data_IF_565255809373
#
_entry.id   IF_565255809373
#
_cell.length_a   1.000
_cell.length_b   1.000
_cell.length_c   1.000
_cell.angle_alpha   90.00
_cell.angle_beta   90.00
_cell.angle_gamma   90.00
#
_symmetry.space_group_name_H-M   'P 1'
#
loop_
_entity.id
_entity.type
_entity.pdbx_description
1 polymer ?
#
# COMPACT_ATOMS: atom_id res chain seq x y z
N UNK A 1 -60.81 51.52 -37.88
CA UNK A 1 -60.73 50.67 -37.47
C UNK A 1 -59.51 49.60 -37.85
N UNK A 2 -58.32 49.52 -36.98
CA UNK A 2 -56.84 49.52 -37.49
C UNK A 2 -56.63 48.24 -36.52
N UNK A 3 -56.12 47.39 -36.75
CA UNK A 3 -55.74 46.45 -35.80
C UNK A 3 -54.12 46.38 -35.57
N UNK A 4 -53.47 46.38 -34.54
CA UNK A 4 -52.20 47.02 -33.81
C UNK A 4 -52.24 45.55 -33.31
N UNK A 5 -51.36 44.25 -33.90
CA UNK A 5 -50.71 43.20 -33.82
C UNK A 5 -49.27 43.52 -32.60
N UNK A 6 -49.80 42.67 -31.36
CA UNK A 6 -48.07 42.39 -30.13
C UNK A 6 -47.20 42.07 -31.08
N UNK A 7 -46.08 42.49 -31.23
CA UNK A 7 -45.24 41.39 -31.74
C UNK A 7 -44.19 40.88 -30.48
N UNK A 8 -44.42 39.76 -30.59
CA UNK A 8 -43.73 38.80 -29.83
C UNK A 8 -42.35 38.28 -29.97
N UNK A 9 -41.59 39.00 -29.01
CA UNK A 9 -39.95 38.61 -29.03
C UNK A 9 -39.96 37.81 -28.37
N UNK A 10 -39.10 36.61 -29.25
CA UNK A 10 -38.79 35.42 -28.84
C UNK A 10 -37.09 35.28 -28.66
N UNK A 11 -37.00 35.16 -27.10
CA UNK A 11 -35.63 35.04 -26.71
C UNK A 11 -35.11 34.01 -26.40
N UNK A 12 -34.32 33.62 -27.40
CA UNK A 12 -33.32 32.14 -27.92
C UNK A 12 -32.87 32.14 -26.79
N UNK A 13 -33.35 31.61 -25.51
CA UNK A 13 -32.47 30.46 -24.45
C UNK A 13 -31.15 29.57 -25.10
N UNK A 14 -29.62 30.05 -25.33
CA UNK A 14 -28.80 29.09 -26.00
C UNK A 14 -28.45 28.39 -24.55
N UNK A 15 -28.96 27.35 -24.20
CA UNK A 15 -28.12 26.44 -23.83
C UNK A 15 -27.04 26.16 -23.89
N UNK A 16 -26.12 26.81 -23.20
CA UNK A 16 -24.83 26.05 -23.05
C UNK A 16 -24.71 24.85 -22.24
N UNK A 17 -24.90 23.83 -23.18
CA UNK A 17 -24.47 22.83 -22.62
C UNK A 17 -22.97 22.52 -22.60
N UNK A 18 -22.26 22.42 -20.84
CA UNK A 18 -20.47 22.17 -21.02
C UNK A 18 -20.83 20.66 -21.72
N UNK A 19 -20.06 20.65 -22.77
CA UNK A 19 -19.08 19.41 -23.27
C UNK A 19 -18.17 19.18 -22.71
N UNK A 20 -18.53 18.07 -21.36
CA UNK A 20 -17.55 17.24 -20.63
C UNK A 20 -16.77 16.77 -21.58
N UNK A 21 -15.46 16.85 -22.09
CA UNK A 21 -14.58 16.12 -23.04
C UNK A 21 -14.42 15.61 -22.00
N UNK A 22 -14.68 14.15 -21.56
CA UNK A 22 -14.03 12.99 -21.04
C UNK A 22 -12.42 12.95 -21.53
N UNK A 23 -11.65 13.11 -20.90
CA UNK A 23 -10.37 13.02 -21.65
C UNK A 23 -10.15 11.44 -21.12
N UNK A 24 -9.71 11.06 -21.97
CA UNK A 24 -9.34 9.81 -21.78
C UNK A 24 -8.08 9.55 -20.81
N UNK A 25 -8.04 8.82 -19.56
CA UNK A 25 -6.60 8.69 -18.84
C UNK A 25 -6.21 7.48 -18.89
N UNK A 26 -4.90 7.09 -18.58
CA UNK A 26 -4.57 5.50 -17.92
C UNK A 26 -3.77 5.49 -16.67
N UNK A 27 -3.76 4.19 -16.23
CA UNK A 27 -2.85 4.35 -14.74
C UNK A 27 -1.62 3.93 -15.01
N UNK A 28 -0.71 4.83 -14.61
CA UNK A 28 0.67 5.07 -15.15
C UNK A 28 1.51 4.24 -13.51
N UNK A 29 2.38 3.34 -13.41
CA UNK A 29 3.36 3.02 -12.40
C UNK A 29 4.72 3.60 -12.85
N UNK A 30 5.73 4.06 -12.02
CA UNK A 30 7.35 4.10 -12.18
C UNK A 30 7.96 3.11 -11.57
N UNK A 31 8.43 2.17 -11.84
CA UNK A 31 9.12 1.39 -11.34
C UNK A 31 10.54 1.49 -11.19
N UNK A 32 11.70 2.00 -9.63
CA UNK A 32 12.48 1.83 -10.11
C UNK A 32 13.51 0.72 -9.49
N UNK A 33 14.60 -0.22 -10.37
CA UNK A 33 15.84 -0.90 -9.57
C UNK A 33 16.79 0.11 -9.55
N UNK A 34 16.61 0.53 -8.03
CA UNK A 34 17.89 1.02 -8.10
C UNK A 34 19.37 0.36 -8.07
N UNK A 35 20.43 1.06 -8.41
CA UNK A 35 21.57 0.25 -8.24
C UNK A 35 22.18 0.45 -6.93
N UNK A 36 23.19 -0.13 -6.49
CA UNK A 36 23.75 -0.03 -5.07
C UNK A 36 24.28 1.19 -4.41
N UNK A 37 24.26 1.79 -5.62
CA UNK A 37 24.62 3.65 -5.48
C UNK A 37 23.60 4.57 -5.87
N UNK A 38 22.16 4.26 -5.71
CA UNK A 38 21.15 4.83 -5.52
C UNK A 38 20.99 6.72 -5.31
N UNK A 39 22.36 6.66 -4.23
CA UNK A 39 22.04 8.09 -3.37
C UNK A 39 22.79 9.04 -4.58
N UNK A 40 23.88 9.00 -5.27
CA UNK A 40 23.93 9.54 -6.72
C UNK A 40 22.95 9.35 -8.01
N UNK A 41 21.88 8.99 -7.67
CA UNK A 41 20.85 8.84 -9.06
C UNK A 41 19.68 9.45 -8.42
N UNK A 42 18.85 10.47 -9.71
CA UNK A 42 17.53 10.26 -8.99
C UNK A 42 16.72 10.14 -11.26
N UNK A 43 15.67 10.01 -10.51
CA UNK A 43 14.68 10.38 -12.09
C UNK A 43 13.37 11.02 -11.32
N UNK A 44 13.26 11.86 -12.51
CA UNK A 44 12.32 12.73 -12.68
C UNK A 44 11.17 12.77 -13.90
N UNK A 45 9.91 13.18 -13.57
CA UNK A 45 8.86 12.16 -14.14
C UNK A 45 8.27 13.64 -14.81
N UNK A 46 7.96 13.71 -16.28
CA UNK A 46 7.11 15.18 -16.47
C UNK A 46 6.67 15.21 -17.67
N UNK A 47 5.15 15.83 -17.49
CA UNK A 47 3.99 15.79 -18.41
C UNK A 47 4.79 16.33 -19.78
N UNK A 48 3.63 16.41 -20.87
CA UNK A 48 4.17 16.98 -22.00
C UNK A 48 3.96 18.23 -22.39
N UNK A 49 3.85 19.30 -21.16
CA UNK A 49 3.65 20.73 -21.01
C UNK A 49 5.25 20.74 -19.97
N UNK A 50 6.39 20.22 -19.83
CA UNK A 50 7.39 19.95 -19.04
C UNK A 50 7.26 20.61 -17.48
N UNK A 51 5.69 20.34 -17.14
CA UNK A 51 5.72 20.27 -15.65
C UNK A 51 6.52 18.91 -15.14
N UNK A 52 6.82 19.33 -13.61
CA UNK A 52 7.62 18.12 -13.50
C UNK A 52 6.76 17.62 -12.29
N UNK A 53 6.46 16.13 -12.46
CA UNK A 53 4.96 15.69 -12.23
C UNK A 53 5.76 14.77 -10.52
N UNK A 54 6.91 14.32 -10.80
CA UNK A 54 7.91 13.47 -9.40
C UNK A 54 8.79 13.66 -9.47
N UNK A 55 9.71 13.76 -8.36
CA UNK A 55 11.13 13.38 -8.71
C UNK A 55 11.17 11.93 -7.72
N UNK A 56 11.81 11.26 -8.10
CA UNK A 56 11.84 9.87 -7.52
C UNK A 56 13.88 9.68 -7.36
N UNK A 57 14.12 8.87 -6.12
CA UNK A 57 15.56 9.38 -5.71
C UNK A 57 15.62 8.86 -4.00
N UNK A 58 16.60 8.10 -3.65
CA UNK A 58 16.83 7.31 -2.56
C UNK A 58 16.24 8.87 -1.14
N UNK A 59 15.22 7.59 -0.87
CA UNK A 59 14.81 8.41 0.97
C UNK A 59 15.42 8.82 1.58
N UNK A 60 16.83 8.38 1.66
CA UNK A 60 17.94 9.00 3.25
C UNK A 60 19.03 10.03 2.48
N UNK A 61 19.23 9.62 0.96
CA UNK A 61 20.44 10.25 0.09
C UNK A 61 19.89 10.45 -0.76
N UNK A 62 19.59 11.53 -0.95
CA UNK A 62 18.86 12.10 -2.55
C UNK A 62 19.79 12.95 -3.12
N UNK A 63 20.08 12.03 -4.73
CA UNK A 63 21.10 13.02 -5.38
C UNK A 63 22.51 13.45 -5.16
N UNK A 64 23.24 12.81 -4.38
CA UNK A 64 24.33 13.58 -3.41
C UNK A 64 25.73 12.62 -4.42
N UNK A 65 26.57 13.65 -3.95
CA UNK A 65 27.84 12.91 -4.80
C UNK A 65 28.51 12.35 -4.24
N UNK A 66 28.41 12.10 -2.80
CA UNK A 66 29.15 10.88 -1.95
C UNK A 66 27.92 10.03 -0.82
N UNK A 67 28.01 9.02 -0.79
CA UNK A 67 27.06 8.38 0.14
C UNK A 67 27.47 6.81 -0.37
N UNK A 68 26.64 6.09 0.83
CA UNK A 68 26.56 4.48 0.16
C UNK A 68 25.25 4.22 0.80
N UNK A 69 24.56 3.27 -0.12
CA UNK A 69 23.49 2.71 -0.41
C UNK A 69 23.36 1.26 -0.88
N UNK A 70 22.30 0.63 -0.62
CA UNK A 70 22.29 -0.70 -1.25
C UNK A 70 21.14 -0.78 -2.44
N UNK A 71 20.86 -1.83 -3.04
CA UNK A 71 20.01 -1.81 -4.68
C UNK A 71 18.50 -1.86 -3.84
N UNK A 72 17.85 -1.61 -4.04
CA UNK A 72 16.44 -1.78 -3.77
C UNK A 72 15.53 -1.51 -4.82
N UNK A 73 14.10 -1.75 -4.81
CA UNK A 73 13.26 -1.42 -5.70
C UNK A 73 11.99 -0.85 -5.11
N UNK A 74 11.64 0.02 -5.95
CA UNK A 74 10.68 0.93 -5.42
C UNK A 74 9.32 1.82 -6.51
N UNK A 75 8.07 1.67 -6.08
CA UNK A 75 7.03 1.57 -7.44
C UNK A 75 6.49 2.93 -6.73
N UNK A 76 6.01 4.03 -8.01
CA UNK A 76 5.55 4.75 -7.63
C UNK A 76 4.31 4.57 -8.64
N UNK A 77 2.83 4.61 -7.63
CA UNK A 77 1.53 5.24 -8.45
C UNK A 77 1.29 6.64 -9.10
N UNK A 78 1.25 6.72 -10.23
CA UNK A 78 0.91 8.46 -10.65
C UNK A 78 -0.22 8.27 -10.84
N UNK A 79 -1.48 7.53 -10.12
CA UNK A 79 -2.91 7.53 -11.04
C UNK A 79 -2.62 6.96 -12.30
N UNK A 80 -4.30 7.85 -12.66
CA UNK A 80 -4.74 7.89 -14.37
C UNK A 80 -4.22 9.18 -14.62
N UNK A 81 -3.17 9.33 -15.50
CA UNK A 81 -2.46 10.48 -15.94
C UNK A 81 -3.42 10.64 -17.87
N UNK A 82 -3.60 11.65 -17.93
CA UNK A 82 -4.60 12.38 -19.43
C UNK A 82 -4.00 11.68 -20.07
N UNK A 83 -4.51 11.31 -21.38
CA UNK A 83 -3.92 11.23 -22.59
C UNK A 83 -4.25 12.72 -23.77
N UNK A 84 -3.12 13.41 -24.02
CA UNK A 84 -3.15 14.61 -24.70
C UNK A 84 -3.75 13.83 -26.14
N UNK A 85 -4.66 14.50 -26.59
CA UNK A 85 -5.30 13.93 -27.76
C UNK A 85 -5.40 14.83 -29.00
N UNK A 86 -4.20 15.57 -28.77
CA UNK A 86 -3.44 16.54 -29.90
C UNK A 86 -1.84 16.89 -29.76
N UNK A 87 -0.94 15.73 -30.44
CA UNK A 87 0.18 15.73 -31.25
C UNK A 87 1.38 16.82 -30.60
N UNK A 88 1.34 16.87 -29.06
CA UNK A 88 2.53 17.40 -28.62
C UNK A 88 3.02 16.14 -27.67
N UNK A 89 4.39 16.37 -27.04
CA UNK A 89 5.51 15.17 -26.55
C UNK A 89 4.66 14.57 -25.89
N UNK A 90 5.29 12.78 -25.98
CA UNK A 90 4.85 12.29 -24.92
C UNK A 90 5.32 12.51 -23.67
N UNK A 91 4.59 11.95 -22.41
CA UNK A 91 5.69 12.12 -20.91
C UNK A 91 6.46 11.70 -21.22
N UNK A 92 7.80 12.25 -20.04
CA UNK A 92 9.23 11.62 -20.19
C UNK A 92 10.02 11.91 -18.93
N UNK A 93 10.37 10.74 -18.90
CA UNK A 93 11.31 10.38 -17.80
C UNK A 93 12.71 11.29 -18.05
N UNK A 94 13.28 12.13 -16.90
CA UNK A 94 14.47 12.49 -17.14
C UNK A 94 15.08 12.07 -15.79
N UNK A 95 16.44 10.94 -16.81
CA UNK A 95 17.39 10.15 -15.71
C UNK A 95 18.61 10.74 -15.25
N UNK A 96 18.76 10.90 -14.07
CA UNK A 96 20.16 11.61 -13.60
C UNK A 96 21.34 10.80 -12.84
N UNK A 97 22.67 11.32 -13.21
CA UNK A 97 23.26 10.70 -12.13
C UNK A 97 24.36 11.84 -11.68
N UNK A 98 24.69 12.32 -10.73
CA UNK A 98 24.96 12.91 -10.39
C UNK A 98 26.96 12.98 -10.38
N UNK A 99 27.66 12.20 -10.81
CA UNK A 99 29.01 11.55 -10.97
C UNK A 99 29.32 10.94 -12.14
N UNK A 100 28.08 11.32 -13.21
CA UNK A 100 28.52 10.87 -14.83
C UNK A 100 28.93 9.70 -14.76
N UNK A 101 28.47 8.42 -14.07
CA UNK A 101 28.87 7.42 -14.21
C UNK A 101 27.44 6.77 -14.15
N UNK A 102 27.33 5.78 -15.18
CA UNK A 102 25.72 5.93 -15.46
C UNK A 102 25.62 4.41 -14.60
N UNK A 103 24.21 4.13 -14.55
CA UNK A 103 23.63 2.95 -14.18
C UNK A 103 24.43 1.62 -14.57
N UNK A 104 23.98 1.08 -13.32
CA UNK A 104 25.03 -0.69 -13.87
C UNK A 104 24.24 -1.90 -13.43
N UNK A 105 24.68 -2.66 -13.86
CA UNK A 105 24.08 -4.41 -12.84
C UNK A 105 22.58 -4.66 -13.53
N UNK A 106 22.15 -4.78 -12.88
CA UNK A 106 20.71 -4.98 -13.15
C UNK A 106 19.75 -3.81 -13.24
N UNK A 107 20.22 -2.48 -12.88
CA UNK A 107 19.73 -1.19 -12.65
C UNK A 107 18.92 -0.81 -13.84
N UNK A 108 17.57 -0.33 -13.54
CA UNK A 108 16.55 0.11 -14.64
C UNK A 108 15.47 0.99 -13.62
N UNK A 109 14.84 1.51 -14.92
CA UNK A 109 13.19 1.89 -14.82
C UNK A 109 12.53 1.59 -15.75
N UNK A 110 11.47 1.67 -14.82
CA UNK A 110 10.26 0.75 -15.84
C UNK A 110 8.87 1.77 -16.06
N UNK A 111 8.95 2.11 -16.86
CA UNK A 111 7.11 2.70 -17.29
C UNK A 111 6.03 1.85 -17.32
N UNK A 112 4.73 1.58 -16.53
CA UNK A 112 3.50 0.51 -16.35
C UNK A 112 2.62 1.36 -17.12
N UNK A 113 2.11 0.96 -17.70
CA UNK A 113 0.67 1.86 -18.34
C UNK A 113 -0.59 0.76 -18.71
N UNK A 114 -1.24 1.02 -17.83
CA UNK A 114 -2.56 0.35 -17.64
C UNK A 114 -2.02 -1.41 -17.70
N UNK A 115 -1.23 -2.15 -16.92
CA UNK A 115 -0.69 -3.50 -16.95
C UNK A 115 0.34 -3.91 -18.12
N UNK A 116 0.74 -2.73 -18.68
CA UNK A 116 2.12 -3.07 -19.71
C UNK A 116 2.97 -2.08 -19.96
N UNK A 117 4.31 -2.75 -19.63
CA UNK A 117 5.13 -2.58 -19.88
C UNK A 117 5.93 -1.49 -20.91
N UNK A 118 5.77 -0.09 -21.49
CA UNK A 118 6.16 0.45 -22.27
C UNK A 118 7.23 1.45 -22.72
N UNK A 119 8.36 1.29 -21.17
CA UNK A 119 9.37 1.83 -21.39
C UNK A 119 10.00 1.32 -20.35
N UNK A 120 11.19 0.59 -20.52
CA UNK A 120 12.18 0.16 -19.77
C UNK A 120 13.40 0.53 -20.09
N UNK A 121 14.37 1.33 -19.25
CA UNK A 121 15.56 2.26 -19.35
C UNK A 121 16.32 1.56 -18.34
N UNK A 122 17.61 1.62 -18.96
CA UNK A 122 18.84 1.01 -17.78
C UNK A 122 19.85 1.62 -16.99
N UNK A 123 19.31 2.81 -17.47
CA UNK A 123 19.86 4.40 -17.07
C UNK A 123 21.70 4.07 -17.10
N UNK A 124 22.02 3.81 -18.31
CA UNK A 124 23.26 3.45 -19.16
C UNK A 124 23.57 4.80 -19.62
N UNK A 125 22.97 5.75 -19.99
CA UNK A 125 23.29 6.75 -20.34
C UNK A 125 22.81 7.92 -19.82
N UNK A 126 22.29 8.06 -18.21
CA UNK A 126 21.94 8.63 -17.24
C UNK A 126 23.19 9.82 -16.97
N UNK A 127 22.95 11.07 -16.82
CA UNK A 127 24.54 11.86 -16.59
C UNK A 127 23.87 13.00 -15.58
N UNK A 128 24.98 13.61 -15.39
CA UNK A 128 24.39 14.65 -14.97
C UNK A 128 23.51 15.76 -14.82
N UNK A 129 23.68 16.20 -16.60
CA UNK A 129 22.36 17.19 -16.91
C UNK A 129 21.17 16.58 -17.22
N UNK A 130 21.05 15.07 -16.66
CA UNK A 130 20.15 14.23 -16.94
C UNK A 130 19.82 13.96 -18.74
N UNK A 131 19.38 12.95 -18.73
CA UNK A 131 18.76 12.26 -20.20
C UNK A 131 17.44 11.77 -20.12
N UNK A 132 16.51 12.05 -21.11
CA UNK A 132 15.42 12.66 -21.36
C UNK A 132 14.92 10.81 -22.00
N UNK A 133 14.07 10.07 -21.30
CA UNK A 133 13.51 9.03 -22.29
C UNK A 133 12.07 9.19 -22.08
N UNK A 134 11.49 9.04 -23.45
CA UNK A 134 10.13 9.43 -23.70
C UNK A 134 9.62 8.34 -23.40
N UNK A 135 7.98 8.23 -23.34
CA UNK A 135 7.06 7.38 -22.96
C UNK A 135 5.68 7.73 -23.19
N UNK A 136 4.36 7.10 -24.03
CA UNK A 136 3.49 7.38 -24.32
C UNK A 136 2.50 6.50 -23.32
N UNK A 137 1.36 7.29 -23.02
CA UNK A 137 0.79 6.65 -21.84
C UNK A 137 -0.95 6.20 -22.91
N UNK A 138 -1.00 6.39 -23.97
CA UNK A 138 -1.86 5.59 -24.45
C UNK A 138 -1.89 4.42 -24.97
N UNK A 139 -3.05 3.68 -23.73
CA UNK A 139 -3.40 2.49 -24.03
C UNK A 139 -4.82 2.62 -24.50
N UNK A 140 -5.38 1.26 -24.70
CA UNK A 140 -6.59 0.76 -25.68
C UNK A 140 -7.47 0.47 -23.82
N UNK A 141 -6.79 0.71 -23.19
CA UNK A 141 -7.59 0.18 -21.30
C UNK A 141 -7.70 1.25 -20.75
N UNK A 142 -8.63 2.19 -21.10
CA UNK A 142 -8.95 3.32 -20.38
C UNK A 142 -8.57 3.25 -18.83
N UNK A 143 -8.15 4.13 -17.54
CA UNK A 143 -8.62 4.11 -16.69
C UNK A 143 -9.96 4.37 -16.13
N UNK A 144 -10.60 3.33 -15.72
CA UNK A 144 -11.73 3.35 -14.68
C UNK A 144 -11.57 3.73 -13.48
N UNK A 145 -10.76 4.11 -12.68
CA UNK A 145 -10.56 4.16 -11.53
C UNK A 145 -11.54 5.37 -11.54
N UNK A 146 -12.14 5.30 -9.92
CA UNK A 146 -12.91 6.55 -9.99
C UNK A 146 -11.97 8.10 -9.73
N UNK A 147 -12.88 9.10 -9.58
CA UNK A 147 -12.34 10.42 -9.61
C UNK A 147 -13.69 10.94 -8.69
N UNK A 148 -14.10 11.52 -7.55
CA UNK A 148 -15.04 11.40 -7.35
C UNK A 148 -15.19 12.74 -7.37
N UNK A 149 -14.46 13.88 -6.96
CA UNK A 149 -14.63 14.96 -6.62
C UNK A 149 -14.63 15.97 -8.30
N UNK A 150 -13.77 14.75 -9.06
CA UNK A 150 -13.55 15.35 -10.59
C UNK A 150 -12.38 16.32 -10.29
N UNK A 151 -12.14 16.77 -9.75
CA UNK A 151 -10.83 17.03 -10.25
C UNK A 151 -9.51 16.84 -11.01
N UNK A 152 -9.23 15.50 -11.40
CA UNK A 152 -8.55 15.08 -12.19
C UNK A 152 -7.57 14.37 -11.63
N UNK A 153 -7.21 13.64 -10.49
CA UNK A 153 -6.95 13.03 -9.88
C UNK A 153 -7.78 11.83 -9.63
N UNK A 154 -7.41 10.76 -9.38
CA UNK A 154 -8.08 9.75 -9.17
C UNK A 154 -8.06 9.13 -7.59
N UNK A 155 -8.88 8.83 -7.39
CA UNK A 155 -9.40 8.21 -5.64
C UNK A 155 -8.40 7.29 -5.28
N UNK A 156 -7.67 6.54 -5.75
CA UNK A 156 -6.92 5.93 -5.61
C UNK A 156 -5.36 6.35 -4.74
N UNK A 157 -5.10 7.48 -5.83
CA UNK A 157 -3.91 8.41 -5.23
C UNK A 157 -4.22 9.40 -5.01
N UNK A 158 -5.19 10.37 -5.36
CA UNK A 158 -5.82 11.60 -4.14
C UNK A 158 -5.64 10.81 -2.72
N UNK A 159 -5.65 11.85 -1.85
CA UNK A 159 -5.70 11.84 -0.50
C UNK A 159 -6.73 12.46 0.26
N UNK A 160 -7.86 12.94 -0.37
CA UNK A 160 -8.96 13.67 -0.37
C UNK A 160 -10.23 13.71 -1.34
N UNK A 161 -10.43 12.29 -1.56
CA UNK A 161 -11.31 11.85 -2.82
C UNK A 161 -12.74 13.07 -2.82
N UNK A 162 -13.85 13.20 -1.85
CA UNK A 162 -14.47 14.30 -2.41
C UNK A 162 -14.14 15.36 -2.03
N UNK A 163 -12.77 16.05 -1.95
CA UNK A 163 -12.29 17.37 -1.42
C UNK A 163 -12.82 18.18 -0.65
N UNK A 164 -13.63 17.53 0.73
CA UNK A 164 -14.17 18.36 1.89
C UNK A 164 -13.44 18.80 2.75
N UNK A 165 -12.22 18.52 3.05
CA UNK A 165 -10.93 18.82 3.43
C UNK A 165 -10.82 18.38 4.40
N UNK A 166 -10.86 17.13 5.01
CA UNK A 166 -10.65 16.28 5.50
C UNK A 166 -10.09 14.88 4.71
N UNK A 167 -8.69 13.96 5.30
CA UNK A 167 -8.15 12.99 4.44
C UNK A 167 -8.79 11.66 4.47
N UNK A 168 -9.09 10.86 3.34
CA UNK A 168 -9.51 9.55 3.21
C UNK A 168 -9.10 8.44 4.72
N UNK A 169 -7.80 8.77 4.52
CA UNK A 169 -7.23 8.35 5.46
C UNK A 169 -8.16 8.11 7.73
N UNK A 170 -8.40 9.25 7.04
CA UNK A 170 -9.37 10.05 8.25
C UNK A 170 -10.89 9.40 8.31
N UNK A 171 -11.30 9.71 7.29
CA UNK A 171 -12.86 9.41 7.42
C UNK A 171 -13.08 7.95 6.65
N UNK A 172 -12.35 7.40 5.70
CA UNK A 172 -12.89 6.18 5.62
C UNK A 172 -12.21 4.69 6.81
N UNK A 173 -11.82 5.39 7.65
CA UNK A 173 -11.19 4.81 8.48
C UNK A 173 -12.27 4.85 9.75
N UNK A 174 -13.08 6.02 10.11
CA UNK A 174 -13.57 6.29 11.23
C UNK A 174 -13.30 7.27 12.17
N UNK A 175 -11.71 7.33 11.79
CA UNK A 175 -10.58 8.71 12.89
C UNK A 175 -11.22 10.28 13.22
N UNK A 176 -12.15 10.50 12.10
CA UNK A 176 -13.11 11.72 12.76
C UNK A 176 -13.77 11.68 14.17
N UNK A 177 -14.65 10.31 14.17
CA UNK A 177 -15.08 10.03 15.76
C UNK A 177 -14.64 9.64 16.69
N UNK A 178 -13.23 9.16 16.06
CA UNK A 178 -12.72 8.09 17.08
C UNK A 178 -11.21 8.89 17.56
N UNK A 179 -10.95 8.80 18.60
CA UNK A 179 -9.57 9.15 19.69
C UNK A 179 -8.82 7.57 18.98
N UNK A 180 -7.71 7.79 19.02
CA UNK A 180 -6.48 6.49 19.24
C UNK A 180 -6.53 5.90 20.34
N UNK A 181 -7.75 4.96 20.19
CA UNK A 181 -8.29 4.65 21.55
C UNK A 181 -7.29 3.30 21.99
N UNK A 182 -7.75 2.64 20.83
CA UNK A 182 -6.41 1.30 21.19
C UNK A 182 -5.02 1.71 21.61
N UNK A 183 -4.63 1.04 22.63
CA UNK A 183 -3.02 1.52 22.94
C UNK A 183 -2.27 0.57 22.27
N UNK A 184 -1.14 1.14 21.52
CA UNK A 184 0.17 0.45 21.13
C UNK A 184 0.08 -1.25 22.05
N UNK A 185 -0.28 -2.33 20.96
CA UNK A 185 -0.21 -3.10 21.89
C UNK A 185 1.31 -4.29 21.64
N UNK A 186 1.93 -4.58 23.02
CA UNK A 186 3.33 -4.96 23.41
C UNK A 186 3.37 -6.28 23.02
N UNK A 187 4.12 -7.36 22.30
CA UNK A 187 4.42 -8.25 21.72
C UNK A 187 5.82 -8.71 22.69
N UNK A 188 5.58 -9.63 23.27
CA UNK A 188 7.48 -10.37 24.45
C UNK A 188 6.49 -11.29 25.24
N UNK A 189 7.34 -11.88 25.18
CA UNK A 189 7.37 -12.83 26.37
C UNK A 189 5.93 -14.09 26.35
N UNK A 190 5.90 -14.25 25.50
CA UNK A 190 4.44 -15.36 25.34
C UNK A 190 4.30 -16.30 26.22
N UNK A 191 3.24 -16.31 26.62
CA UNK A 191 2.99 -17.58 27.35
C UNK A 191 1.81 -18.31 26.68
N UNK A 192 2.12 -19.91 26.70
CA UNK A 192 1.42 -20.47 25.90
C UNK A 192 0.24 -20.73 27.14
N UNK A 193 -1.36 -20.11 26.75
CA UNK A 193 -2.10 -20.24 27.45
C UNK A 193 -2.69 -21.32 27.26
N UNK A 194 -3.42 -22.67 26.26
CA UNK A 194 -3.76 -23.60 25.48
C UNK A 194 -3.23 -24.37 24.76
N UNK A 195 -3.49 -25.54 24.44
CA UNK A 195 -3.23 -26.84 23.28
C UNK A 195 -2.15 -26.64 23.54
N UNK A 196 -1.03 -27.38 22.36
CA UNK A 196 -0.14 -28.17 22.17
C UNK A 196 1.09 -27.17 21.33
N UNK A 197 1.70 -26.42 21.49
CA UNK A 197 3.00 -25.53 21.29
C UNK A 197 3.53 -26.06 19.79
N UNK A 198 3.26 -24.90 19.23
CA UNK A 198 3.36 -25.16 16.91
C UNK A 198 2.07 -26.15 16.63
N UNK A 199 1.23 -26.52 17.27
CA UNK A 199 0.22 -27.01 16.41
C UNK A 199 -1.43 -26.34 16.36
N UNK A 200 -2.35 -26.81 15.65
CA UNK A 200 -3.15 -26.09 15.45
C UNK A 200 -4.36 -26.34 16.51
N UNK A 201 -4.74 -25.27 17.03
CA UNK A 201 -5.33 -25.20 18.51
C UNK A 201 -4.33 -24.98 19.70
N UNK A 202 -2.81 -24.48 19.28
CA UNK A 202 -2.24 -23.55 20.33
C UNK A 202 -2.77 -22.30 20.31
N UNK A 203 -2.87 -21.60 21.98
CA UNK A 203 -2.94 -20.22 22.14
C UNK A 203 -2.17 -19.63 22.85
N UNK A 204 -1.16 -18.67 22.54
CA UNK A 204 -0.36 -17.71 22.64
C UNK A 204 -0.57 -16.45 23.52
N UNK A 205 -0.47 -16.65 24.43
CA UNK A 205 -0.72 -15.05 25.62
C UNK A 205 0.30 -14.08 25.10
N UNK A 206 -0.38 -12.82 25.15
CA UNK A 206 0.85 -11.79 25.15
C UNK A 206 -0.04 -10.55 26.32
N UNK A 207 0.96 -10.67 27.45
CA UNK A 207 0.61 -9.95 28.44
C UNK A 207 0.59 -8.19 28.21
N UNK A 208 -0.75 -7.64 27.90
CA UNK A 208 -0.70 -6.37 27.85
C UNK A 208 -1.51 -5.44 29.04
N UNK A 209 -1.23 -5.92 30.15
CA UNK A 209 -1.85 -5.65 31.65
C UNK A 209 -1.94 -3.95 31.99
N UNK A 210 -0.67 -3.46 31.47
CA UNK A 210 -1.09 -1.97 31.42
C UNK A 210 -1.83 -1.05 31.42
N UNK A 211 -2.82 -1.54 30.06
CA UNK A 211 -3.62 -1.47 29.49
C UNK A 211 -4.81 -1.83 29.50
N UNK A 212 -4.86 -3.07 30.59
CA UNK A 212 -6.21 -3.87 31.13
C UNK A 212 -6.42 -4.57 30.28
N UNK A 213 -5.85 -5.24 28.96
CA UNK A 213 -6.01 -5.94 28.04
C UNK A 213 -4.67 -7.25 27.94
N UNK A 214 -5.19 -7.77 27.41
CA UNK A 214 -4.47 -9.26 26.38
C UNK A 214 -4.56 -9.42 25.53
N UNK A 215 -3.59 -10.11 24.61
CA UNK A 215 -3.46 -10.66 23.24
C UNK A 215 -3.46 -12.23 23.13
N UNK A 216 -4.49 -12.83 22.67
CA UNK A 216 -4.42 -14.15 22.65
C UNK A 216 -4.28 -14.32 21.13
N UNK A 217 -3.41 -15.15 20.40
CA UNK A 217 -2.79 -15.49 19.11
C UNK A 217 -3.07 -17.36 19.34
N UNK A 218 -4.35 -17.60 18.40
CA UNK A 218 -4.63 -19.03 18.07
C UNK A 218 -3.96 -19.34 17.09
N UNK A 219 -3.15 -20.71 16.38
CA UNK A 219 -2.24 -21.14 15.77
C UNK A 219 -4.09 -22.01 15.14
N UNK A 220 -4.68 -21.46 14.03
CA UNK A 220 -6.03 -21.74 13.36
C UNK A 220 -5.77 -22.61 12.33
N UNK A 221 -4.61 -22.60 11.22
CA UNK A 221 -4.28 -23.45 10.26
C UNK A 221 -3.30 -23.52 9.65
N UNK A 222 -2.41 -24.70 10.25
CA UNK A 222 -1.37 -25.28 9.13
C UNK A 222 -1.05 -25.74 7.94
N UNK A 223 -0.78 -25.28 6.56
CA UNK A 223 -0.33 -25.46 5.20
C UNK A 223 0.45 -26.73 5.35
N UNK A 224 0.21 -27.49 4.86
CA UNK A 224 1.54 -29.08 4.23
C UNK A 224 2.33 -28.22 4.21
N UNK A 225 3.47 -28.42 4.66
CA UNK A 225 5.30 -27.90 4.89
C UNK A 225 5.22 -26.49 5.31
N UNK A 226 4.54 -25.95 6.30
CA UNK A 226 4.83 -25.22 7.26
C UNK A 226 5.04 -25.27 9.08
N UNK A 227 5.80 -25.18 9.46
CA UNK A 227 6.08 -25.04 10.75
C UNK A 227 6.28 -23.76 11.57
N UNK A 228 5.97 -23.79 12.82
CA UNK A 228 6.46 -22.81 13.93
C UNK A 228 7.44 -22.73 14.55
N UNK A 229 8.66 -21.86 14.05
CA UNK A 229 9.80 -21.70 14.78
C UNK A 229 9.87 -21.05 15.63
N UNK A 230 9.43 -19.80 15.92
CA UNK A 230 8.93 -19.17 17.11
C UNK A 230 7.80 -18.46 16.56
N UNK A 231 6.54 -18.32 17.82
CA UNK A 231 5.64 -17.57 17.76
C UNK A 231 6.06 -15.84 18.04
N UNK A 232 6.88 -15.36 18.72
CA UNK A 232 7.67 -14.30 18.96
C UNK A 232 9.03 -14.41 18.79
N UNK A 233 10.47 -13.74 18.27
CA UNK A 233 11.25 -14.02 18.03
C UNK A 233 11.98 -13.75 19.17
N UNK A 234 13.19 -13.67 19.81
CA UNK A 234 13.56 -13.23 20.92
C UNK A 234 14.99 -12.32 20.14
N UNK A 235 15.07 -12.68 18.79
CA UNK A 235 16.16 -12.25 18.39
C UNK A 235 16.22 -10.57 17.81
N UNK A 236 17.32 -9.47 19.08
CA UNK A 236 17.29 -8.45 18.88
C UNK A 236 15.27 -7.47 18.98
N UNK A 237 15.13 -7.65 20.33
CA UNK A 237 13.28 -7.63 20.70
C UNK A 237 13.71 -6.00 20.67
N UNK A 238 12.27 -6.30 19.63
CA UNK A 238 11.98 -4.76 19.69
C UNK A 238 10.23 -4.87 20.50
N UNK A 239 10.05 -4.48 21.28
CA UNK A 239 9.16 -4.27 22.38
C UNK A 239 7.31 -4.18 21.41
N UNK A 240 7.59 -3.74 20.59
CA UNK A 240 6.21 -3.21 20.15
C UNK A 240 6.19 -3.77 18.44
N UNK A 241 6.45 -4.92 18.36
CA UNK A 241 6.36 -5.94 17.50
C UNK A 241 6.11 -7.27 17.54
N UNK A 242 5.06 -8.09 16.74
CA UNK A 242 4.92 -9.58 16.64
C UNK A 242 6.19 -9.87 15.79
N UNK A 243 6.81 -11.00 16.18
CA UNK A 243 8.11 -11.27 14.84
C UNK A 243 7.68 -12.55 14.68
N UNK A 244 6.74 -13.13 14.05
CA UNK A 244 6.81 -14.52 14.40
C UNK A 244 7.87 -14.86 13.13
N UNK A 245 8.46 -16.07 13.23
CA UNK A 245 9.46 -16.82 12.65
C UNK A 245 8.92 -18.30 11.79
N UNK A 246 8.93 -18.89 10.88
CA UNK A 246 8.32 -19.48 10.27
C UNK A 246 9.00 -19.91 9.57
N UNK A 247 8.87 -21.22 9.23
CA UNK A 247 9.85 -22.36 8.37
C UNK A 247 9.11 -23.06 7.39
N UNK A 248 9.42 -22.98 6.39
CA UNK A 248 8.89 -23.17 4.98
C UNK A 248 8.98 -24.46 4.23
N UNK A 249 8.76 -25.42 3.59
CA UNK A 249 9.11 -26.34 3.00
C UNK A 249 8.08 -26.56 2.18
N UNK A 250 8.41 -26.10 0.57
CA UNK A 250 7.58 -26.68 -0.63
C UNK A 250 7.38 -26.02 -1.70
N UNK A 251 6.66 -26.04 -2.39
CA UNK A 251 6.50 -24.57 -3.48
C UNK A 251 4.99 -24.77 -3.85
N UNK A 252 4.78 -23.16 -4.21
CA UNK A 252 3.44 -23.12 -4.37
C UNK A 252 3.34 -21.52 -2.98
N UNK A 253 1.91 -21.57 -2.79
CA UNK A 253 1.30 -20.49 -1.52
C UNK A 253 0.95 -21.37 -0.70
N UNK A 254 1.98 -21.23 0.12
CA UNK A 254 1.02 -21.88 1.31
C UNK A 254 1.79 -20.75 3.05
N UNK A 255 1.05 -20.99 4.01
CA UNK A 255 1.38 -20.93 5.57
C UNK A 255 0.61 -20.97 6.39
N UNK A 256 0.47 -20.52 7.55
CA UNK A 256 -0.06 -20.43 8.92
C UNK A 256 -0.72 -19.25 9.11
N UNK A 257 -1.87 -19.44 9.20
CA UNK A 257 -3.64 -18.49 9.65
C UNK A 257 -3.29 -18.35 11.15
N UNK A 258 -2.91 -17.60 11.92
CA UNK A 258 -3.06 -17.03 12.87
C UNK A 258 -4.80 -16.14 13.38
N UNK A 259 -5.35 -16.51 14.43
CA UNK A 259 -6.43 -16.06 14.94
C UNK A 259 -6.13 -15.01 15.80
N UNK A 260 -5.94 -13.85 16.26
CA UNK A 260 -5.79 -12.69 17.00
C UNK A 260 -7.37 -12.54 18.24
N UNK A 261 -7.09 -12.45 18.92
CA UNK A 261 -8.55 -11.56 20.39
C UNK A 261 -7.75 -11.13 21.23
N UNK A 262 -8.15 -9.84 20.99
CA UNK A 262 -8.02 -9.06 22.26
C UNK A 262 -9.04 -9.10 23.49
N UNK A 263 -8.51 -9.81 24.46
CA UNK A 263 -9.17 -10.24 25.92
C UNK A 263 -8.92 -9.25 26.86
N UNK A 264 -10.04 -8.71 28.23
CA UNK A 264 -9.63 -8.38 29.07
C UNK A 264 -8.36 -9.03 29.82
N UNK A 265 -7.72 -8.67 30.29
CA UNK A 265 -6.52 -8.53 31.02
C UNK A 265 -6.79 -9.88 32.04
N UNK A 266 -5.87 -10.74 31.35
CA UNK A 266 -5.97 -12.07 32.66
C UNK A 266 -7.10 -13.21 32.33
N UNK A 267 -7.92 -12.70 31.34
CA UNK A 267 -9.42 -14.03 31.03
C UNK A 267 -9.00 -14.10 29.18
N UNK A 268 -10.12 -14.80 28.96
CA UNK A 268 -10.27 -15.19 27.70
C UNK A 268 -11.18 -15.02 26.93
N UNK A 269 -11.98 -13.40 27.92
CA UNK A 269 -13.36 -12.66 27.02
C UNK A 269 -12.95 -11.77 26.65
N UNK A 270 -13.35 -11.68 25.26
CA UNK A 270 -12.97 -10.78 24.45
C UNK A 270 -13.67 -9.35 24.56
N UNK A 271 -12.46 -8.37 24.46
CA UNK A 271 -12.34 -6.82 25.26
C UNK A 271 -13.62 -6.02 24.70
N UNK A 272 -14.76 -5.84 25.06
CA UNK A 272 -16.17 -5.27 24.73
C UNK A 272 -16.19 -3.71 23.76
N UNK A 273 -14.84 -3.15 24.23
CA UNK A 273 -14.59 -1.65 23.94
C UNK A 273 -13.50 -1.22 23.26
N UNK A 274 -13.26 -2.60 22.27
CA UNK A 274 -12.53 -2.53 21.42
C UNK A 274 -13.48 -3.23 19.73
N UNK A 275 -13.69 -2.10 19.32
CA UNK A 275 -14.55 -1.70 18.21
C UNK A 275 -13.95 -1.95 17.00
N UNK A 276 -12.48 -1.60 16.55
CA UNK A 276 -11.71 -1.69 15.50
C UNK A 276 -10.20 -1.58 15.95
N UNK A 277 -9.54 -2.88 15.32
CA UNK A 277 -8.19 -2.77 15.59
C UNK A 277 -6.88 -2.82 13.85
N UNK A 278 -6.60 -1.59 14.41
CA UNK A 278 -5.62 -0.88 13.08
C UNK A 278 -4.29 -2.08 13.55
N UNK A 279 -3.11 -1.59 12.26
CA UNK A 279 -1.84 -2.32 12.47
C UNK A 279 -0.99 -2.40 11.21
N UNK A 280 0.47 -2.45 11.46
CA UNK A 280 1.01 -2.39 9.98
C UNK A 280 1.70 -3.68 10.26
N UNK A 281 2.02 -4.42 8.73
CA UNK A 281 2.78 -5.33 8.68
C UNK A 281 4.35 -4.74 8.07
N UNK A 282 4.77 -4.84 8.55
CA UNK A 282 6.32 -4.78 8.25
C UNK A 282 7.55 -5.92 7.52
N UNK A 283 8.45 -5.33 7.09
CA UNK A 283 9.02 -6.06 6.23
C UNK A 283 9.29 -6.87 5.38
N UNK A 284 7.67 -6.89 4.83
CA UNK A 284 6.99 -8.02 3.79
C UNK A 284 8.30 -7.74 2.33
N UNK A 285 9.29 -8.62 2.48
CA UNK A 285 9.86 -8.71 1.06
C UNK A 285 10.28 -10.15 0.83
N UNK A 286 11.53 -10.48 0.08
CA UNK A 286 11.47 -11.46 -0.80
C UNK A 286 12.92 -11.83 -0.84
N UNK A 287 13.06 -12.93 -1.67
CA UNK A 287 14.38 -13.97 -2.39
C UNK A 287 14.08 -13.81 -3.66
N UNK A 288 14.82 -14.38 -4.85
CA UNK A 288 14.97 -14.24 -5.94
C UNK A 288 13.86 -15.69 -6.58
N UNK A 289 13.04 -16.60 -5.41
CA UNK A 289 12.57 -17.72 -5.90
C UNK A 289 11.33 -17.82 -5.01
N UNK A 290 11.58 -16.60 -3.28
CA UNK A 290 11.12 -16.95 -2.51
C UNK A 290 9.96 -15.69 -1.85
N UNK A 291 9.09 -15.14 -2.04
CA UNK A 291 8.19 -14.22 -1.63
C UNK A 291 7.19 -13.77 -0.16
N UNK A 292 7.60 -13.25 0.44
CA UNK A 292 6.69 -13.41 2.11
C UNK A 292 5.20 -12.55 1.04
N UNK A 293 4.01 -12.99 2.12
CA UNK A 293 3.01 -12.52 1.82
C UNK A 293 2.29 -12.42 2.99
N UNK A 294 1.54 -11.82 3.22
CA UNK A 294 0.47 -11.34 4.48
C UNK A 294 -1.31 -11.46 4.01
N UNK A 295 -1.85 -12.38 3.96
CA UNK A 295 -3.38 -12.52 3.87
C UNK A 295 -4.31 -12.31 5.17
N UNK A 296 -4.83 -10.96 4.78
CA UNK A 296 -5.71 -10.25 6.27
C UNK A 296 -7.20 -11.14 5.41
N UNK A 297 -7.55 -11.46 6.79
CA UNK A 297 -9.06 -12.49 6.36
C UNK A 297 -10.90 -11.01 6.78
N UNK A 298 -11.06 -10.52 5.45
CA UNK A 298 -11.98 -9.83 5.87
C UNK A 298 -11.71 -8.63 6.57
N UNK A 299 -11.11 -8.10 6.09
CA UNK A 299 -9.85 -6.29 6.84
C UNK A 299 -11.38 -5.53 6.21
N UNK A 300 -11.44 -4.39 7.11
CA UNK A 300 -12.08 -3.21 6.84
C UNK A 300 -11.70 -2.69 6.06
N UNK A 301 -9.91 -2.38 5.85
CA UNK A 301 -9.30 -1.47 5.32
C UNK A 301 -8.17 -2.21 5.10
N UNK A 302 -7.11 -2.22 3.69
CA UNK A 302 -5.74 -2.38 3.84
C UNK A 302 -5.31 -1.53 2.90
N UNK A 303 -3.77 -1.50 2.74
CA UNK A 303 -3.11 -0.42 2.11
C UNK A 303 -1.62 -0.73 2.08
N UNK A 304 -1.10 -0.14 1.20
CA UNK A 304 0.13 -0.06 0.84
C UNK A 304 0.69 1.58 1.29
N UNK A 305 1.74 1.82 1.41
CA UNK A 305 2.65 3.38 1.10
C UNK A 305 2.44 3.60 -0.78
N UNK A 306 2.97 5.05 -0.92
CA UNK A 306 3.14 5.64 -1.84
C UNK A 306 4.34 6.28 -2.02
N UNK A 307 5.60 6.02 -2.48
CA UNK A 307 6.19 4.63 -2.98
C UNK A 307 5.77 3.34 -2.23
N UNK A 308 5.83 1.74 -2.94
CA UNK A 308 6.17 0.73 -2.35
C UNK A 308 6.54 -0.21 -2.58
N UNK A 309 7.46 -1.31 -2.53
CA UNK A 309 7.50 -2.26 -3.49
C UNK A 309 6.37 -3.96 -3.38
N UNK A 310 5.56 -3.20 -2.49
CA UNK A 310 4.76 -4.47 -2.39
C UNK A 310 3.44 -4.74 -3.36
N UNK A 311 3.06 -5.95 -4.00
CA UNK A 311 2.34 -6.09 -4.80
C UNK A 311 0.68 -6.47 -4.02
N UNK A 312 -0.34 -5.87 -4.30
CA UNK A 312 -1.46 -6.06 -3.59
C UNK A 312 -2.44 -7.15 -3.99
N UNK A 313 -2.43 -8.20 -3.24
CA UNK A 313 -3.12 -9.06 -3.67
C UNK A 313 -5.05 -9.38 -3.39
N UNK A 314 -5.64 -9.83 -4.44
CA UNK A 314 -7.12 -9.73 -4.15
C UNK A 314 -7.85 -11.34 -3.79
N UNK A 315 -8.38 -11.62 -2.72
CA UNK A 315 -8.99 -12.78 -2.30
C UNK A 315 -10.52 -12.58 -1.97
N UNK A 316 -11.45 -13.87 -2.40
CA UNK A 316 -12.72 -13.32 -2.12
C UNK A 316 -13.01 -13.54 -0.91
N UNK A 317 -12.62 -13.16 -0.01
CA UNK A 317 -12.84 -13.70 1.79
C UNK A 317 -11.74 -12.54 2.19
N UNK A 318 -10.93 -11.68 1.79
CA UNK A 318 -9.72 -10.50 2.01
C UNK A 318 -9.31 -10.13 0.76
N UNK A 319 -7.94 -9.47 1.76
CA UNK A 319 -6.71 -9.13 0.83
C UNK A 319 -5.21 -9.40 1.47
N UNK A 320 -4.83 -8.72 1.02
CA UNK A 320 -3.14 -9.15 1.33
C UNK A 320 -2.46 -8.86 0.40
N UNK A 321 -0.92 -8.89 0.89
CA UNK A 321 0.17 -7.83 0.28
C UNK A 321 1.24 -8.48 -0.20
N UNK A 322 2.03 -9.15 -1.08
CA UNK A 322 3.42 -9.62 -1.68
C UNK A 322 4.51 -8.77 -1.61
N UNK A 323 5.61 -9.42 -0.86
CA UNK A 323 6.60 -8.83 -1.66
C UNK A 323 7.28 -8.93 -2.55
N UNK A 324 8.29 -7.93 -3.27
CA UNK A 324 8.88 -8.32 -4.25
C UNK A 324 10.14 -9.61 -3.77
N UNK A 325 10.87 -10.00 -5.23
CA UNK A 325 11.74 -10.84 -5.43
C UNK A 325 13.27 -10.32 -4.99
N UNK A 326 13.21 -9.43 -4.10
CA UNK A 326 14.31 -9.10 -3.04
C UNK A 326 14.67 -8.75 -1.78
N UNK A 327 15.62 -9.57 -1.59
CA UNK A 327 15.99 -9.34 -0.06
C UNK A 327 16.67 -8.59 0.82
N UNK A 328 15.99 -7.91 1.84
CA UNK A 328 16.44 -6.97 2.98
C UNK A 328 16.76 -7.95 4.23
N UNK A 329 17.77 -7.73 4.34
CA UNK A 329 18.37 -8.68 5.36
C UNK A 329 18.15 -8.56 6.64
N UNK A 330 17.16 -9.13 7.89
CA UNK A 330 16.56 -9.11 8.86
C UNK A 330 15.61 -8.26 8.89
N UNK A 331 15.01 -7.53 9.77
CA UNK A 331 14.15 -7.04 10.18
C UNK A 331 14.15 -5.45 9.91
N UNK A 332 13.62 -5.08 8.68
CA UNK A 332 13.71 -4.03 8.12
C UNK A 332 12.27 -3.14 8.66
N UNK A 333 12.35 -1.62 9.05
CA UNK A 333 11.52 -0.72 9.32
C UNK A 333 11.18 0.46 7.79
N UNK A 334 11.67 -0.19 6.74
CA UNK A 334 11.72 0.99 5.79
C UNK A 334 9.98 0.72 5.30
N UNK A 335 9.48 2.22 4.92
CA UNK A 335 8.29 2.19 5.04
C UNK A 335 7.77 1.85 3.38
N UNK A 336 8.63 1.80 2.08
CA UNK A 336 8.66 1.11 0.99
C UNK A 336 7.84 -0.72 1.25
N UNK A 337 8.29 -1.18 2.55
CA UNK A 337 8.16 -2.42 3.13
C UNK A 337 6.86 -3.11 3.64
N UNK A 338 6.18 -1.75 3.80
CA UNK A 338 5.08 -2.13 5.20
C UNK A 338 3.85 -2.08 4.25
N UNK A 339 2.92 -2.31 4.72
CA UNK A 339 1.18 -2.56 4.57
C UNK A 339 0.41 -2.31 5.97
N UNK A 340 -0.25 -1.19 5.63
CA UNK A 340 -1.95 -1.26 6.33
C UNK A 340 -2.85 -2.04 6.58
N UNK A 341 -3.35 -2.61 7.39
CA UNK A 341 -4.56 -3.37 7.88
C UNK A 341 -5.33 -2.74 8.97
N UNK A 342 -6.77 -3.21 8.81
CA UNK A 342 -7.95 -2.67 9.83
C UNK A 342 -8.70 -3.81 9.71
N UNK A 343 -9.22 -4.12 11.26
CA UNK A 343 -10.53 -4.96 10.63
C UNK A 343 -11.23 -4.62 11.72
N UNK A 344 -12.79 -4.76 11.77
CA UNK A 344 -13.74 -4.57 12.89
C UNK A 344 -13.80 -5.40 13.38
N UNK A 345 -14.23 -4.52 15.10
CA UNK A 345 -13.99 -5.93 16.47
C UNK A 345 -12.89 -6.12 17.10
N UNK A 346 -12.78 -7.04 17.76
CA UNK A 346 -11.54 -7.34 18.91
C UNK A 346 -11.37 -8.67 18.37
N UNK A 347 -11.83 -9.69 17.34
CA UNK A 347 -11.36 -10.86 16.82
C UNK A 347 -11.01 -10.69 15.10
N UNK A 348 -9.70 -10.93 14.83
CA UNK A 348 -9.53 -10.84 13.27
C UNK A 348 -8.25 -12.48 13.08
N UNK A 349 -8.60 -12.29 11.45
CA UNK A 349 -7.55 -13.66 11.37
C UNK A 349 -6.43 -12.88 10.14
N UNK A 350 -5.10 -13.83 10.34
CA UNK A 350 -4.00 -13.27 9.27
C UNK A 350 -3.45 -14.64 8.90
N UNK A 351 -3.41 -14.86 7.60
CA UNK A 351 -2.63 -15.42 6.95
C UNK A 351 -0.95 -15.57 6.98
N UNK A 352 0.14 -15.63 7.79
CA UNK A 352 1.77 -15.28 7.09
C UNK A 352 1.96 -16.53 6.74
N UNK A 353 2.24 -16.22 5.03
CA UNK A 353 2.68 -16.78 3.98
C UNK A 353 3.94 -16.80 3.21
N UNK A 354 3.91 -17.40 2.40
CA UNK A 354 5.44 -17.52 1.21
C UNK A 354 4.66 -17.73 0.19
N UNK A 355 4.83 -17.23 -1.22
CA UNK A 355 4.93 -17.62 -2.31
C UNK A 355 6.26 -18.34 -3.23
N UNK A 356 6.46 -19.72 -3.00
CA UNK A 356 7.47 -19.61 -3.34
C UNK A 356 7.60 -20.82 -4.81
N UNK A 357 8.69 -20.12 -5.41
CA UNK A 357 8.32 -20.93 -6.60
C UNK A 357 8.98 -22.00 -7.13
N UNK A 358 10.00 -22.30 -5.79
CA UNK A 358 11.11 -23.70 -6.21
C UNK A 358 10.63 -24.32 -5.08
N UNK A 359 11.15 -25.89 -4.79
CA UNK A 359 10.73 -26.33 -3.43
C UNK A 359 11.94 -26.01 -2.92
N UNK A 360 12.09 -25.14 -2.07
CA UNK A 360 13.12 -24.74 -0.54
C UNK A 360 12.76 -25.10 0.87
N UNK A 361 13.45 -25.57 0.91
CA UNK A 361 12.91 -25.05 3.04
C UNK A 361 14.00 -23.51 3.38
N UNK A 362 13.32 -22.57 3.71
CA UNK A 362 13.60 -21.20 4.14
C UNK A 362 12.71 -20.92 5.47
N UNK A 363 13.19 -20.74 6.67
CA UNK A 363 12.89 -19.42 7.53
C UNK A 363 12.68 -18.63 7.27
N UNK A 364 11.34 -17.60 7.95
CA UNK A 364 10.98 -16.16 7.22
C UNK A 364 10.55 -15.60 8.41
N UNK A 365 10.73 -14.15 8.60
CA UNK A 365 9.93 -13.61 9.93
C UNK A 365 9.15 -12.46 9.23
N UNK A 366 7.96 -12.82 10.01
CA UNK A 366 6.59 -12.05 9.47
C UNK A 366 6.57 -10.82 10.55
N UNK A 367 6.46 -9.29 10.92
CA UNK A 367 6.74 -8.54 11.69
C UNK A 367 5.36 -7.38 11.85
N UNK A 368 4.96 -7.38 12.53
CA UNK A 368 3.39 -6.65 12.51
C UNK A 368 3.67 -5.56 13.72
N UNK A 369 3.07 -4.59 13.57
CA UNK A 369 2.75 -3.21 15.00
C UNK A 369 1.18 -3.38 14.69
N UNK A 370 0.70 -3.31 15.90
CA UNK A 370 -0.68 -3.12 16.69
C UNK A 370 -0.89 -1.73 16.56
N UNK A 371 -0.72 -0.66 15.55
CA UNK A 371 -0.84 0.57 16.41
C UNK A 371 -1.79 1.41 15.05
N UNK A 372 -2.79 1.47 15.75
CA UNK A 372 -3.98 2.04 14.81
C UNK A 372 -3.80 3.29 13.93
N UNK A 373 -3.03 4.48 14.21
CA UNK A 373 -2.29 5.76 14.21
C UNK A 373 -1.94 5.65 13.17
N UNK A 374 -0.79 4.49 12.89
CA UNK A 374 0.74 4.46 11.94
C UNK A 374 0.08 4.76 10.76
N UNK A 375 -1.41 4.53 10.34
CA UNK A 375 -1.86 4.97 8.86
C UNK A 375 -1.51 6.99 8.80
N UNK A 376 -2.11 7.32 9.50
CA UNK A 376 -1.33 8.67 9.42
C UNK A 376 0.16 8.92 8.99
N UNK A 377 1.14 7.86 9.66
CA UNK A 377 2.54 8.22 8.69
C UNK A 377 2.60 7.66 7.63
N UNK A 378 1.65 6.74 6.76
CA UNK A 378 2.04 6.88 5.31
C UNK A 378 1.66 8.24 4.60
N UNK A 379 2.55 8.29 3.43
CA UNK A 379 2.72 9.29 2.82
C UNK A 379 1.90 9.53 2.11
N UNK A 380 1.19 8.60 0.90
CA UNK A 380 0.22 8.95 0.10
C UNK A 380 -0.34 7.47 0.02
N UNK A 381 -1.07 6.58 0.91
CA UNK A 381 -1.49 5.17 0.71
C UNK A 381 -1.96 4.96 0.19
N UNK A 382 -2.21 3.98 -0.60
CA UNK A 382 -3.09 3.08 -1.75
C UNK A 382 -3.94 2.67 -0.57
N UNK A 383 -5.03 3.25 -0.19
CA UNK A 383 -6.07 2.44 1.04
C UNK A 383 -7.07 1.82 0.32
N UNK A 384 -7.42 0.56 0.27
CA UNK A 384 -8.85 0.32 -0.03
C UNK A 384 -9.56 -0.09 1.13
N UNK A 385 -10.62 0.82 1.13
CA UNK A 385 -11.32 0.55 2.46
C UNK A 385 -12.51 -0.73 1.81
N UNK A 386 -13.11 -1.36 2.33
CA UNK A 386 -13.98 -2.52 1.67
C UNK A 386 -15.41 -2.50 2.85
N UNK A 387 -15.44 -1.81 4.37
CA UNK A 387 -16.26 -1.58 5.30
C UNK A 387 -16.09 -0.59 5.77
N UNK A 388 -16.32 1.06 5.36
CA UNK A 388 -16.12 2.36 5.71
C UNK A 388 -17.24 2.68 7.12
N UNK A 389 -17.09 3.79 7.26
CA UNK A 389 -18.03 4.52 7.71
C UNK A 389 -19.20 4.88 6.71
N UNK A 390 -20.26 5.23 6.78
CA UNK A 390 -21.30 5.86 6.09
C UNK A 390 -22.15 6.51 6.82
N UNK A 391 -21.97 7.83 7.22
CA UNK A 391 -23.00 8.36 8.72
C UNK A 391 -24.45 8.70 8.38
N UNK A 392 -24.66 9.18 7.41
CA UNK A 392 -26.03 9.66 6.79
C UNK A 392 -26.72 8.26 5.91
N UNK A 393 -26.22 6.81 6.09
CA UNK A 393 -26.91 5.98 5.29
C UNK A 393 -27.32 5.97 4.10
N UNK A 394 -26.52 6.70 2.98
CA UNK A 394 -26.94 6.51 1.78
C UNK A 394 -26.06 5.32 1.05
N UNK A 395 -25.30 4.98 1.65
CA UNK A 395 -24.59 3.75 1.43
C UNK A 395 -23.21 4.06 0.44
N UNK A 396 -22.99 5.32 0.47
CA UNK A 396 -21.59 5.28 0.58
C UNK A 396 -20.51 5.76 1.35
N UNK A 397 -19.73 5.07 1.68
CA UNK A 397 -18.92 5.07 2.39
C UNK A 397 -18.12 7.02 2.61
N UNK A 398 -17.71 7.76 3.85
CA UNK A 398 -17.72 9.08 3.96
C UNK A 398 -16.44 9.73 2.72
N UNK A 399 -15.33 8.87 3.02
CA UNK A 399 -14.43 9.33 1.82
C UNK A 399 -14.76 9.70 0.57
N UNK A 400 -16.21 9.36 0.08
CA UNK A 400 -16.36 9.25 -1.34
C UNK A 400 -17.60 10.13 -1.31
N UNK A 401 -18.20 10.49 -0.13
CA UNK A 401 -19.65 10.93 0.20
C UNK A 401 -19.60 12.47 0.45
N UNK A 402 -19.69 13.10 -1.09
CA UNK A 402 -19.48 15.15 -0.89
C UNK A 402 -20.73 15.42 -0.28
N UNK A 403 -21.50 14.67 0.37
CA UNK A 403 -22.69 15.26 1.18
C UNK A 403 -22.96 14.76 2.50
N UNK A 404 -22.00 13.95 3.10
CA UNK A 404 -21.66 13.10 4.40
C UNK A 404 -22.07 14.40 5.55
#
# INVERSE_FOLDING_TARGET
MKLLRPAISFLTLILVVPLAFSQSTNRVKVSVDWPSFSYQNKVEVYDPANNLLLTICDDNKCYQTTGSSTRYITTYDLGCLSIDPIALPNYYLKIFNINDNPWSGSASVTVNVAGVDVLTDTGTTASAAGTDVVFNVNSATLCTLPDTDGDGVVDLVDQDDDNDGILDVGEGLGFSNFTCDVPVLSFRSPVLDSGTAGTVGAVYRFDNSSQGLDVLVEIEEIDPGVSLTSIDSDIAPIEDYLRTQLRFTGVGTFGMKFKFTIVIDNTTTPAPNIARIGGTSWDVDGRPNERESIRYYNPSAYGVDNPTTLETDIYPDGAGVTGIRLDFPGFNESTILRSYFQFSGNTFSIKMQIKNDVNLSTPRLFAMSFTQCDIFDYKAPSLVVLNGDDPDGDGLDNQLDIDA
#
